data_IF_974224352876
#
_entry.id   IF_974224352876
#
_cell.length_a   1.000
_cell.length_b   1.000
_cell.length_c   1.000
_cell.angle_alpha   90.00
_cell.angle_beta   90.00
_cell.angle_gamma   90.00
#
_symmetry.space_group_name_H-M   'P 1'
#
loop_
_entity.id
_entity.type
_entity.pdbx_description
1 polymer ?
#
# COMPACT_ATOMS: atom_id res chain seq x y z
N UNK A 1 -12.84 17.00 16.07
CA UNK A 1 -11.35 16.92 16.81
C UNK A 1 -10.44 16.63 15.67
N UNK A 2 -9.82 17.12 15.61
CA UNK A 2 -8.31 16.85 14.50
C UNK A 2 -8.09 15.60 13.82
N UNK A 3 -7.65 15.26 12.90
CA UNK A 3 -6.98 15.82 11.88
C UNK A 3 -5.57 14.47 11.51
N UNK A 4 -5.54 14.10 10.63
CA UNK A 4 -4.37 13.67 9.86
C UNK A 4 -4.90 13.77 8.36
N UNK A 5 -4.23 14.51 8.01
CA UNK A 5 -3.81 14.81 6.14
C UNK A 5 -2.69 13.91 6.12
N UNK A 6 -2.24 13.08 5.32
CA UNK A 6 -0.78 12.42 5.13
C UNK A 6 0.11 12.82 4.20
N UNK A 7 0.65 13.37 4.64
CA UNK A 7 1.33 14.07 3.55
C UNK A 7 2.26 12.58 2.86
N UNK A 8 1.74 13.09 1.51
CA UNK A 8 2.32 11.68 -0.14
C UNK A 8 3.65 12.34 -0.20
N UNK A 9 4.88 11.74 0.45
CA UNK A 9 6.04 11.32 -0.12
C UNK A 9 5.64 11.13 -1.71
N UNK A 10 5.81 12.06 -2.99
CA UNK A 10 6.14 11.72 -4.43
C UNK A 10 7.31 10.51 -4.54
N UNK A 11 6.93 9.53 -3.86
CA UNK A 11 8.09 8.49 -4.21
C UNK A 11 7.90 7.68 -5.34
N UNK A 12 9.27 7.96 -5.92
CA UNK A 12 9.92 7.13 -6.93
C UNK A 12 9.46 5.40 -7.03
N UNK A 13 8.63 5.37 -8.28
CA UNK A 13 8.32 3.17 -8.07
C UNK A 13 9.39 2.74 -7.24
N UNK A 14 11.19 3.01 -7.47
CA UNK A 14 12.12 2.63 -7.14
C UNK A 14 12.11 2.06 -5.86
N UNK A 15 12.05 0.82 -5.26
CA UNK A 15 12.24 0.20 -3.77
C UNK A 15 10.91 0.15 -2.88
N UNK A 16 9.87 0.85 -3.68
CA UNK A 16 8.87 0.83 -2.79
C UNK A 16 7.94 -0.65 -2.29
N UNK A 17 8.43 -1.57 -3.09
CA UNK A 17 7.65 -3.06 -2.76
C UNK A 17 9.16 -3.18 -1.65
N UNK A 18 10.08 -3.36 -1.72
CA UNK A 18 10.82 -3.27 -0.56
C UNK A 18 10.75 -2.69 0.52
N UNK A 19 10.41 -1.55 0.74
CA UNK A 19 10.03 -0.38 1.79
C UNK A 19 8.78 -1.06 2.38
N UNK A 20 7.35 -1.67 1.91
CA UNK A 20 6.41 -2.27 2.08
C UNK A 20 6.77 -4.03 2.89
N UNK A 21 7.53 -4.22 1.97
CA UNK A 21 8.21 -5.53 2.45
C UNK A 21 8.71 -5.13 4.27
N UNK A 22 9.81 -4.40 4.07
CA UNK A 22 10.25 -4.31 5.17
C UNK A 22 9.39 -3.90 6.40
N UNK A 23 8.51 -2.57 6.07
CA UNK A 23 7.95 -2.66 7.14
C UNK A 23 6.89 -3.40 7.06
N UNK A 24 6.62 -4.47 6.64
CA UNK A 24 5.69 -5.75 6.94
C UNK A 24 5.65 -6.85 7.76
N UNK A 25 7.87 -7.14 7.38
CA UNK A 25 8.23 -8.30 8.62
C UNK A 25 8.74 -7.40 9.54
N UNK A 26 8.82 -6.19 10.08
CA UNK A 26 8.66 -5.36 11.33
C UNK A 26 7.80 -5.53 11.68
N UNK A 27 7.40 -5.53 11.53
CA UNK A 27 5.71 -4.80 12.36
C UNK A 27 4.24 -5.61 11.80
N UNK A 28 4.34 -6.58 10.91
CA UNK A 28 3.13 -7.20 10.83
C UNK A 28 2.07 -6.46 9.42
N UNK A 29 1.01 -7.21 9.63
CA UNK A 29 0.40 -6.29 8.65
C UNK A 29 -0.35 -4.79 9.30
N UNK A 30 -0.50 -4.61 10.22
CA UNK A 30 -1.20 -3.47 11.13
C UNK A 30 -0.27 -2.41 11.10
N UNK A 31 1.31 -2.69 10.73
CA UNK A 31 2.09 -1.65 10.29
C UNK A 31 1.72 -1.09 8.63
N UNK A 32 0.56 -1.35 8.05
CA UNK A 32 0.53 -1.50 6.69
C UNK A 32 -0.93 -0.33 6.39
N UNK A 33 -1.10 0.27 5.89
CA UNK A 33 -2.64 0.89 5.62
C UNK A 33 -2.77 -0.25 4.95
N UNK A 34 -4.30 -0.48 4.66
CA UNK A 34 -5.20 -1.05 3.83
C UNK A 34 -4.47 -1.24 2.45
N UNK A 35 -4.83 -0.08 1.81
CA UNK A 35 -4.06 0.02 0.26
C UNK A 35 -2.85 -0.71 0.20
N UNK A 36 -1.87 -0.51 1.41
CA UNK A 36 -0.66 -0.76 1.24
C UNK A 36 -0.54 -2.76 1.09
N UNK A 37 -1.31 -3.16 1.99
CA UNK A 37 -1.49 -4.21 2.05
C UNK A 37 -1.66 -5.09 0.53
N UNK A 38 -2.92 -4.64 0.12
CA UNK A 38 -3.25 -4.61 -1.22
C UNK A 38 -2.21 -4.45 -2.22
N UNK A 39 -1.44 -3.38 -2.70
CA UNK A 39 -0.04 -3.13 -2.85
C UNK A 39 0.31 -4.12 -3.04
N UNK A 40 0.93 -4.83 -1.71
CA UNK A 40 1.81 -5.87 -1.46
C UNK A 40 1.34 -7.29 -1.88
N UNK A 41 -0.10 -7.42 -2.09
CA UNK A 41 -0.53 -8.90 -2.46
C UNK A 41 -0.70 -8.90 -4.46
N UNK A 42 -1.02 -7.49 -4.74
CA UNK A 42 -1.13 -7.21 -6.53
C UNK A 42 0.61 -7.33 -6.79
N UNK A 43 1.57 -6.83 -6.44
CA UNK A 43 2.90 -7.05 -6.24
C UNK A 43 3.10 -9.03 -6.66
N UNK A 44 2.03 -9.66 -6.36
CA UNK A 44 2.30 -10.96 -6.54
C UNK A 44 1.66 -11.48 -7.59
N UNK A 45 0.56 -10.87 -8.20
CA UNK A 45 -0.01 -11.30 -9.21
C UNK A 45 0.12 -10.48 -10.53
N UNK A 46 0.74 -9.42 -10.70
CA UNK A 46 0.88 -8.28 -11.26
C UNK A 46 2.42 -8.11 -11.90
N UNK A 47 3.27 -8.73 -12.47
CA UNK A 47 4.75 -8.43 -12.71
C UNK A 47 5.36 -7.09 -12.74
N UNK A 48 4.63 -6.55 -13.57
CA UNK A 48 5.15 -4.59 -13.60
C UNK A 48 4.11 -3.71 -13.76
N UNK A 49 3.96 -2.29 -13.13
CA UNK A 49 3.27 -1.16 -13.22
C UNK A 49 2.66 -0.87 -11.99
N UNK A 50 1.98 0.25 -12.19
CA UNK A 50 1.32 0.87 -10.96
C UNK A 50 0.17 0.22 -10.36
N UNK A 51 0.61 -0.45 -9.39
CA UNK A 51 -0.39 -1.30 -8.64
C UNK A 51 -1.39 -0.52 -7.76
N UNK A 52 -1.44 0.90 -7.23
CA UNK A 52 -1.98 1.62 -6.24
C UNK A 52 -3.15 1.88 -6.60
N UNK A 53 -3.42 2.55 -8.07
CA UNK A 53 -4.85 2.79 -8.33
C UNK A 53 -5.61 1.65 -8.06
N UNK A 54 -5.21 0.08 -9.01
CA UNK A 54 -5.93 -1.01 -8.37
C UNK A 54 -6.18 -1.19 -6.73
N UNK A 55 -5.25 -0.47 -6.33
CA UNK A 55 -5.45 -1.27 -4.42
C UNK A 55 -6.37 -0.26 -4.19
N UNK A 56 -6.58 1.18 -4.27
CA UNK A 56 -7.60 1.75 -4.42
C UNK A 56 -8.77 1.46 -4.50
N UNK A 57 -8.76 1.22 -5.72
CA UNK A 57 -10.14 1.21 -6.61
C UNK A 57 -10.85 -0.39 -5.55
N UNK A 58 -10.10 -0.82 -5.38
CA UNK A 58 -10.57 -2.42 -4.32
C UNK A 58 -10.81 -1.87 -3.12
N UNK A 59 -10.37 -1.24 -2.60
CA UNK A 59 -10.68 -0.33 -0.94
C UNK A 59 -12.21 0.74 -0.87
N UNK A 60 -12.18 1.57 -2.31
CA UNK A 60 -13.01 2.31 -2.54
C UNK A 60 -14.92 1.35 -2.69
N UNK A 61 -14.57 0.18 -3.22
CA UNK A 61 -15.60 -0.82 -4.06
C UNK A 61 -15.81 -1.78 -2.92
N UNK A 62 -15.28 -2.39 -1.46
CA UNK A 62 -15.14 -3.05 -0.84
C UNK A 62 -15.18 -3.19 0.70
N UNK A 63 -14.74 -1.18 0.58
CA UNK A 63 -14.74 -1.02 2.29
C UNK A 63 -13.08 -0.80 2.71
N UNK A 64 -12.72 -2.00 3.65
CA UNK A 64 -11.59 -1.70 4.06
C UNK A 64 -11.21 -3.65 4.42
N UNK A 65 -9.71 -3.63 4.57
CA UNK A 65 -9.03 -5.12 5.03
C UNK A 65 -9.47 -5.08 6.28
#
# INVERSE_FOLDING_TARGET
MSQSEQQKPSHDGTGHRARLRKRLLDGGAEALADYEVLEYLLFAAIKQGDTKPVAKALIDRFGSL
#
